data_IF_695449713098
#
_entry.id   IF_695449713098
#
_cell.length_a   1.000
_cell.length_b   1.000
_cell.length_c   1.000
_cell.angle_alpha   90.00
_cell.angle_beta   90.00
_cell.angle_gamma   90.00
#
_symmetry.space_group_name_H-M   'P 1'
#
loop_
_entity.id
_entity.type
_entity.pdbx_description
1 polymer ?
#
# COMPACT_ATOMS: atom_id res chain seq x y z
N UNK A 1 -21.27 5.63 -1.41
CA UNK A 1 -19.71 5.17 -0.82
C UNK A 1 -19.12 6.47 0.07
N UNK A 2 -18.50 6.62 1.16
CA UNK A 2 -17.90 7.43 1.65
C UNK A 2 -16.60 6.80 1.71
N UNK A 3 -15.82 7.83 1.38
CA UNK A 3 -14.08 7.04 0.91
C UNK A 3 -13.50 8.10 3.32
N UNK A 4 -13.13 7.20 3.78
CA UNK A 4 -12.52 7.72 4.80
C UNK A 4 -10.89 7.87 4.80
N UNK A 5 -9.99 7.26 4.55
CA UNK A 5 -8.70 7.40 4.19
C UNK A 5 -8.20 6.96 2.54
N UNK A 6 -7.20 7.34 2.28
CA UNK A 6 -6.69 6.59 0.91
C UNK A 6 -5.11 6.52 1.37
N UNK A 7 -4.60 5.94 1.24
CA UNK A 7 -3.00 5.39 1.40
C UNK A 7 -2.43 5.28 0.17
N UNK A 8 -1.21 6.56 -0.32
CA UNK A 8 -0.49 6.31 -1.50
C UNK A 8 0.25 5.61 -1.64
N UNK A 9 0.51 4.96 -2.39
CA UNK A 9 1.86 3.93 -2.72
C UNK A 9 2.28 3.06 -1.53
N UNK A 10 1.40 2.54 -1.13
CA UNK A 10 1.57 1.23 -0.36
C UNK A 10 2.42 0.06 -1.18
N UNK A 11 2.71 -0.91 -1.31
CA UNK A 11 3.24 -1.86 -1.68
C UNK A 11 3.73 -3.25 -1.33
N UNK A 12 3.92 -4.82 -2.02
CA UNK A 12 3.58 -5.68 -1.58
C UNK A 12 5.53 -6.02 -2.16
N UNK A 13 5.70 -7.06 -1.88
CA UNK A 13 7.65 -7.17 -1.91
C UNK A 13 6.77 -9.17 -2.04
N UNK A 14 7.09 -9.32 -3.34
CA UNK A 14 7.12 -10.77 -3.95
C UNK A 14 8.40 -11.00 -4.94
N UNK A 15 9.08 -11.65 -4.09
CA UNK A 15 10.66 -11.86 -4.39
C UNK A 15 11.46 -10.50 -5.05
N UNK A 16 11.59 -10.77 -6.18
CA UNK A 16 12.47 -9.55 -6.74
C UNK A 16 11.73 -8.55 -7.13
N UNK A 17 10.40 -8.13 -7.32
CA UNK A 17 9.71 -7.07 -7.57
C UNK A 17 8.86 -6.60 -6.21
N UNK A 18 8.77 -5.73 -6.38
CA UNK A 18 7.63 -4.64 -5.73
C UNK A 18 6.48 -4.12 -6.41
N UNK A 19 5.23 -4.62 -6.06
CA UNK A 19 3.92 -4.04 -6.43
C UNK A 19 3.51 -2.99 -5.38
N UNK A 20 3.16 -2.20 -6.53
CA UNK A 20 2.36 -0.62 -5.88
C UNK A 20 1.08 -0.82 -5.89
N UNK A 21 0.75 -0.01 -4.89
CA UNK A 21 -0.99 -0.20 -4.80
C UNK A 21 -1.63 1.03 -4.02
N UNK A 22 -2.83 1.41 -4.60
CA UNK A 22 -3.35 2.72 -3.20
C UNK A 22 -4.40 1.92 -2.89
N UNK A 23 -4.37 1.86 -1.49
CA UNK A 23 -5.34 1.47 -0.82
C UNK A 23 -6.65 2.43 -0.75
N UNK A 24 -7.81 2.33 -0.73
CA UNK A 24 -9.23 3.38 -0.61
C UNK A 24 -9.56 2.64 0.50
N UNK A 25 -9.50 2.95 1.83
CA UNK A 25 -10.85 2.59 2.78
C UNK A 25 -11.80 3.61 2.47
N UNK A 26 -12.84 2.99 2.48
CA UNK A 26 -14.36 3.31 2.33
C UNK A 26 -15.25 2.88 3.98
N UNK A 27 -16.11 3.53 3.88
CA UNK A 27 -18.03 2.99 4.79
C UNK A 27 -17.79 1.10 4.05
N UNK A 28 -18.00 0.76 2.58
CA UNK A 28 -18.01 -0.22 2.07
C UNK A 28 -17.28 -1.49 2.68
N UNK A 29 -16.15 -0.87 1.65
CA UNK A 29 -14.82 -2.18 2.38
C UNK A 29 -13.66 -1.52 1.92
N UNK A 30 -12.57 -2.23 1.43
CA UNK A 30 -11.38 -1.71 1.23
C UNK A 30 -11.12 -2.02 -0.39
N UNK A 31 -10.90 -0.96 -1.71
CA UNK A 31 -10.19 -0.75 -2.82
C UNK A 31 -8.82 -0.99 -2.43
N UNK A 32 -8.40 -1.70 -3.34
CA UNK A 32 -6.85 -1.72 -3.70
C UNK A 32 -6.42 -1.95 -4.93
N UNK A 33 -5.82 -0.65 -5.16
CA UNK A 33 -5.66 0.20 -6.99
C UNK A 33 -4.59 -0.50 -7.43
N UNK A 34 -4.15 -1.03 -8.01
CA UNK A 34 -3.32 -1.62 -8.76
C UNK A 34 -2.21 -0.19 -9.61
N UNK A 35 -0.94 0.32 -9.05
CA UNK A 35 -0.53 1.47 -9.54
C UNK A 35 0.72 0.84 -10.77
N UNK A 36 1.44 -0.42 -10.21
CA UNK A 36 2.54 -0.71 -11.10
C UNK A 36 3.40 -1.76 -10.14
N UNK A 37 4.34 -2.36 -11.25
CA UNK A 37 5.28 -3.31 -10.29
C UNK A 37 6.67 -2.62 -10.86
N UNK A 38 7.70 -3.42 -9.96
CA UNK A 38 8.81 -2.71 -10.00
C UNK A 38 9.84 -3.26 -9.50
N UNK A 39 10.85 -3.56 -10.33
CA UNK A 39 12.06 -4.76 -10.11
C UNK A 39 13.01 -4.16 -8.54
N UNK A 40 12.72 -4.96 -7.57
CA UNK A 40 13.72 -4.53 -6.08
C UNK A 40 15.21 -4.54 -6.47
N UNK A 41 15.76 -4.96 -7.32
CA UNK A 41 17.11 -5.16 -7.87
C UNK A 41 17.87 -4.89 -8.89
N UNK A 42 18.36 -4.47 -9.26
CA UNK A 42 18.69 -3.85 -10.81
C UNK A 42 19.90 -4.35 -10.70
N UNK A 43 20.18 -6.14 -11.10
CA UNK A 43 20.68 -6.81 -11.41
C UNK A 43 22.17 -6.65 -12.47
N UNK A 44 21.81 -5.52 -13.69
CA UNK A 44 22.29 -5.32 -14.18
C UNK A 44 22.61 -4.01 -14.96
N UNK A 45 21.98 -3.04 -14.83
CA UNK A 45 22.02 -1.91 -15.16
C UNK A 45 21.47 -0.92 -13.89
N UNK A 46 22.35 0.72 -14.24
CA UNK A 46 22.17 1.53 -13.46
C UNK A 46 20.78 1.34 -11.90
N UNK A 47 21.03 1.42 -10.89
CA UNK A 47 20.07 1.13 -10.10
C UNK A 47 18.72 2.56 -10.27
N UNK A 48 17.50 2.10 -10.70
CA UNK A 48 16.75 3.52 -10.66
C UNK A 48 17.22 4.84 -10.38
N UNK A 49 17.40 6.03 -10.92
CA UNK A 49 17.57 7.11 -10.32
C UNK A 49 16.30 7.32 -9.00
N UNK A 50 16.68 7.88 -8.17
CA UNK A 50 16.21 7.87 -6.75
C UNK A 50 14.68 8.89 -7.42
N UNK A 51 14.77 9.81 -8.28
CA UNK A 51 14.22 10.51 -8.72
C UNK A 51 13.08 9.75 -9.99
N UNK A 52 12.79 8.59 -10.12
CA UNK A 52 11.92 7.88 -11.00
C UNK A 52 10.71 7.28 -10.26
N UNK A 53 11.12 6.56 -8.64
CA UNK A 53 10.41 6.04 -7.74
C UNK A 53 9.37 7.29 -7.39
N UNK A 54 10.44 8.25 -6.98
CA UNK A 54 9.16 10.34 -6.96
C UNK A 54 8.72 10.35 -7.77
N UNK A 55 9.21 10.56 -9.17
CA UNK A 55 8.22 11.08 -10.27
C UNK A 55 7.11 9.77 -10.59
N UNK A 56 7.22 8.96 -10.34
CA UNK A 56 5.80 7.62 -10.65
C UNK A 56 4.76 7.93 -9.65
N UNK A 57 5.72 7.55 -8.18
CA UNK A 57 4.87 8.06 -7.06
C UNK A 57 3.67 9.69 -7.26
N UNK A 58 4.23 10.47 -7.51
CA UNK A 58 4.30 11.93 -8.03
C UNK A 58 2.70 11.66 -9.09
N UNK A 59 3.50 10.85 -10.52
CA UNK A 59 2.86 10.94 -11.84
C UNK A 59 0.99 10.29 -11.20
N UNK A 60 1.43 9.09 -10.37
CA UNK A 60 0.39 8.33 -9.77
C UNK A 60 -0.32 9.11 -9.05
N UNK A 61 -0.18 9.84 -7.71
CA UNK A 61 -0.87 10.19 -7.37
C UNK A 61 -1.51 11.72 -7.93
N UNK A 62 -0.78 12.49 -9.23
CA UNK A 62 -1.89 13.24 -9.40
C UNK A 62 -2.60 12.35 -10.67
N UNK A 63 -2.65 11.26 -10.97
CA UNK A 63 -3.29 10.56 -12.14
C UNK A 63 -4.54 10.15 -11.65
N UNK A 64 -4.56 9.81 -9.98
CA UNK A 64 -6.19 9.18 -9.84
C UNK A 64 -6.87 9.63 -8.63
N UNK A 65 -6.12 11.11 -8.29
CA UNK A 65 -6.29 11.75 -6.92
C UNK A 65 -7.91 12.19 -7.20
N UNK A 66 -8.41 12.48 -8.61
CA UNK A 66 -10.10 12.33 -8.88
C UNK A 66 -10.57 11.33 -9.25
N UNK A 67 -10.21 10.04 -9.19
CA UNK A 67 -10.99 8.88 -9.31
C UNK A 67 -11.31 8.23 -8.57
N UNK A 68 -11.00 8.49 -7.23
CA UNK A 68 -11.16 8.35 -5.79
C UNK A 68 -12.60 8.80 -5.45
N UNK A 69 -13.69 8.84 -6.13
CA UNK A 69 -14.34 8.84 -5.55
C UNK A 69 -15.81 7.88 -6.11
N UNK A 70 -17.15 7.57 -5.76
CA UNK A 70 -17.69 6.21 -5.85
C UNK A 70 -17.58 5.80 -7.38
N UNK A 71 -18.07 6.81 -8.31
CA UNK A 71 -18.10 5.83 -9.49
C UNK A 71 -16.79 5.99 -10.14
N UNK A 72 -15.52 6.45 -9.77
CA UNK A 72 -14.73 6.22 -10.17
C UNK A 72 -13.72 5.03 -9.89
N UNK A 73 -13.93 4.55 -8.90
CA UNK A 73 -13.74 3.22 -8.00
C UNK A 73 -14.58 2.18 -8.24
N UNK A 74 -15.21 2.00 -8.34
CA UNK A 74 -16.00 0.95 -9.31
C UNK A 74 -15.50 1.23 -11.53
N UNK A 75 -15.20 1.93 -11.75
CA UNK A 75 -15.17 2.18 -12.76
C UNK A 75 -13.53 1.50 -12.71
N UNK A 76 -12.72 1.50 -12.27
CA UNK A 76 -10.98 0.77 -11.74
C UNK A 76 -11.79 -0.82 -11.65
N UNK A 77 -12.73 -0.96 -10.65
CA UNK A 77 -12.95 -2.55 -11.20
C UNK A 77 -13.03 -3.02 -11.71
N UNK A 78 -14.27 -2.54 -12.35
CA UNK A 78 -14.47 -3.11 -13.81
C UNK A 78 -13.45 -3.21 -14.72
N UNK A 79 -12.52 -2.40 -14.90
CA UNK A 79 -11.26 -2.46 -15.73
C UNK A 79 -10.60 -3.16 -15.13
N UNK A 80 -10.61 -3.93 -14.07
CA UNK A 80 -9.66 -4.95 -13.41
C UNK A 80 -8.10 -4.41 -12.94
N UNK A 81 -8.61 -2.78 -12.82
CA UNK A 81 -7.48 -2.07 -11.91
C UNK A 81 -7.68 -1.93 -10.50
N UNK A 82 -8.47 -2.32 -10.38
CA UNK A 82 -9.09 -2.29 -8.59
C UNK A 82 -9.51 -3.61 -8.37
N UNK A 83 -9.12 -4.08 -7.01
CA UNK A 83 -9.70 -4.90 -5.92
C UNK A 83 -10.58 -4.60 -5.27
N UNK A 84 -12.00 -4.67 -5.21
CA UNK A 84 -12.39 -4.38 -4.08
C UNK A 84 -12.35 -5.69 -3.11
N UNK A 85 -12.60 -5.46 -1.73
CA UNK A 85 -12.59 -6.28 -0.81
C UNK A 85 -14.03 -5.66 0.52
N UNK A 86 -14.60 -6.70 0.85
CA UNK A 86 -15.84 -5.97 1.70
C UNK A 86 -15.07 -6.35 2.98
N UNK A 87 -15.61 -5.39 4.23
CA UNK A 87 -15.18 -5.39 5.86
C UNK A 87 -15.72 -6.87 6.35
N UNK A 88 -16.36 -7.42 5.79
CA UNK A 88 -16.92 -8.89 6.23
C UNK A 88 -16.35 -9.78 5.94
N UNK A 89 -15.19 -9.73 4.46
CA UNK A 89 -14.60 -10.44 4.28
C UNK A 89 -13.33 -10.45 5.00
N UNK A 90 -12.91 -9.56 5.97
CA UNK A 90 -11.52 -9.10 6.53
C UNK A 90 -11.85 -9.35 8.35
N UNK A 91 -11.49 -10.83 8.56
CA UNK A 91 -11.61 -11.05 9.69
C UNK A 91 -11.01 -10.17 10.76
N UNK A 92 -9.90 -9.50 10.69
CA UNK A 92 -9.08 -9.01 11.30
C UNK A 92 -7.71 -8.16 10.95
N UNK A 93 -7.21 -7.21 11.11
CA UNK A 93 -6.07 -6.14 10.78
C UNK A 93 -4.82 -6.47 11.56
N UNK A 94 -4.12 -6.74 11.07
CA UNK A 94 -2.89 -6.74 11.75
C UNK A 94 -1.92 -5.35 11.33
N UNK A 95 -1.20 -4.20 11.82
CA UNK A 95 -0.65 -3.76 11.80
C UNK A 95 0.83 -3.39 12.99
N UNK A 96 1.72 -3.53 11.93
CA UNK A 96 3.30 -3.54 12.91
C UNK A 96 4.20 -2.32 11.97
N UNK A 97 5.32 -2.38 13.06
CA UNK A 97 6.24 -1.72 12.48
C UNK A 97 7.59 -2.48 12.20
N UNK A 98 7.93 -2.51 10.86
CA UNK A 98 8.92 -3.74 10.47
C UNK A 98 10.34 -3.16 10.01
N UNK A 99 11.15 -3.68 10.03
CA UNK A 99 12.76 -3.12 9.08
C UNK A 99 12.55 -3.88 7.62
N UNK A 100 12.27 -3.22 6.25
CA UNK A 100 12.99 -3.97 5.44
C UNK A 100 14.33 -3.51 5.18
N UNK A 101 15.22 -4.60 4.78
CA UNK A 101 16.28 -4.37 4.23
C UNK A 101 16.76 -3.03 3.05
N UNK A 102 17.37 -1.81 3.50
CA UNK A 102 17.74 -1.13 2.21
C UNK A 102 18.61 -1.50 0.96
N UNK A 103 18.09 -1.35 -0.29
CA UNK A 103 19.12 -1.52 -1.52
C UNK A 103 20.27 -0.97 -0.96
N UNK A 104 21.36 -1.76 -1.18
CA UNK A 104 22.82 -0.92 -1.09
C UNK A 104 22.93 0.06 -1.44
N UNK A 105 22.45 0.31 -2.37
CA UNK A 105 22.50 2.47 -2.27
C UNK A 105 21.58 3.42 -1.75
N UNK A 106 20.88 2.69 -1.37
CA UNK A 106 20.27 3.75 -0.29
C UNK A 106 21.10 3.43 1.08
N UNK A 107 21.23 2.32 1.12
CA UNK A 107 22.37 2.16 2.72
C UNK A 107 23.62 2.64 2.62
N UNK A 108 24.26 3.24 1.55
CA UNK A 108 25.34 4.07 1.42
C UNK A 108 25.15 5.14 1.55
N UNK A 109 24.12 5.88 1.59
CA UNK A 109 23.82 7.10 1.85
C UNK A 109 22.93 7.36 2.75
N UNK A 110 22.08 6.68 3.23
CA UNK A 110 21.54 6.81 4.92
C UNK A 110 22.47 6.80 6.21
N UNK A 111 23.72 5.70 5.67
CA UNK A 111 23.90 4.91 6.71
C UNK A 111 23.34 3.88 7.48
N UNK A 112 22.30 3.67 7.18
CA UNK A 112 20.82 2.63 7.53
C UNK A 112 20.66 1.52 6.84
N UNK A 113 21.18 -0.06 7.55
CA UNK A 113 20.41 -0.76 6.79
C UNK A 113 19.14 -1.44 6.61
N UNK A 114 18.46 -0.71 6.94
CA UNK A 114 17.02 -0.94 7.19
C UNK A 114 16.18 0.18 7.62
N UNK A 115 14.82 0.14 6.16
CA UNK A 115 13.90 1.07 6.36
C UNK A 115 12.85 0.66 6.97
N UNK A 116 12.66 1.73 7.81
CA UNK A 116 11.36 1.53 8.98
C UNK A 116 10.17 1.72 8.32
N UNK A 117 9.14 0.51 8.19
CA UNK A 117 7.98 0.41 7.12
C UNK A 117 6.94 -0.04 8.03
N UNK A 118 5.48 0.90 7.95
CA UNK A 118 4.63 0.15 8.77
C UNK A 118 3.61 -1.01 7.39
N UNK A 119 3.40 -2.24 8.48
CA UNK A 119 3.19 -3.68 7.89
C UNK A 119 1.67 -3.32 8.00
N UNK A 120 1.21 -3.42 7.07
CA UNK A 120 -0.87 -3.67 7.36
C UNK A 120 -0.85 -5.33 6.69
N UNK A 121 -1.36 -6.09 7.51
CA UNK A 121 -1.96 -7.55 6.64
C UNK A 121 -3.29 -7.74 6.83
N UNK A 122 -4.49 -8.34 6.02
CA UNK A 122 -5.20 -8.36 6.22
C UNK A 122 -5.79 -9.66 6.11
N UNK A 123 -6.37 -9.91 7.66
CA UNK A 123 -7.17 -11.41 6.95
C UNK A 123 -8.52 -11.97 6.76
N UNK A 124 -7.85 -12.89 5.47
CA UNK A 124 -9.43 -13.22 4.61
C UNK A 124 -9.05 -14.70 4.30
N UNK A 125 -9.84 -15.29 5.62
CA UNK A 125 -10.14 -16.75 5.33
C UNK A 125 -8.76 -17.27 5.43
N UNK A 126 -8.14 -17.99 4.33
CA UNK A 126 -6.52 -18.80 4.13
C UNK A 126 -5.84 -17.72 3.78
N UNK A 127 -6.05 -16.17 2.93
CA UNK A 127 -4.76 -15.54 2.42
C UNK A 127 -4.78 -14.88 3.65
N UNK A 128 -3.70 -14.15 3.88
CA UNK A 128 -2.94 -12.94 4.33
C UNK A 128 -2.26 -11.92 3.83
N UNK A 129 -2.89 -10.97 2.51
CA UNK A 129 -1.81 -10.47 2.01
C UNK A 129 -1.54 -8.96 2.83
N UNK A 130 0.13 -8.85 2.29
CA UNK A 130 0.71 -7.69 3.63
C UNK A 130 1.23 -6.50 2.74
N UNK A 131 0.70 -5.27 2.94
CA UNK A 131 0.91 -4.07 2.50
C UNK A 131 2.19 -3.60 2.79
N UNK A 132 2.86 -2.85 2.61
CA UNK A 132 3.97 -1.52 3.41
C UNK A 132 4.00 -0.51 3.29
N UNK A 133 4.09 0.47 3.77
CA UNK A 133 3.80 1.69 4.07
C UNK A 133 4.48 3.06 4.86
N UNK A 134 4.53 4.03 4.82
CA UNK A 134 4.97 5.18 5.59
C UNK A 134 4.72 4.60 6.84
N UNK A 135 5.53 4.95 8.22
CA UNK A 135 4.97 4.98 9.44
C UNK A 135 4.39 6.05 10.27
N UNK A 136 4.54 7.12 9.08
CA UNK A 136 3.51 8.10 9.64
C UNK A 136 2.35 8.11 9.65
N UNK A 137 1.72 7.43 8.77
CA UNK A 137 0.38 6.80 8.57
C UNK A 137 -0.59 6.25 9.37
N UNK A 138 0.48 5.37 10.63
CA UNK A 138 -0.33 4.50 11.45
C UNK A 138 -1.74 4.92 12.01
N UNK A 139 -1.63 5.94 12.92
CA UNK A 139 -2.68 7.12 13.63
C UNK A 139 -3.95 7.31 12.68
N UNK A 140 -4.00 7.17 11.45
CA UNK A 140 -4.79 7.69 10.48
C UNK A 140 -5.63 6.37 10.07
N UNK A 141 -4.55 5.39 9.48
CA UNK A 141 -5.15 3.96 9.36
C UNK A 141 -5.85 3.54 10.38
N UNK A 142 -5.53 3.63 11.92
CA UNK A 142 -6.29 3.12 12.76
C UNK A 142 -7.58 3.48 13.47
N UNK A 143 -7.43 4.87 13.08
CA UNK A 143 -8.97 5.61 13.14
C UNK A 143 -9.37 5.42 12.07
N UNK A 144 -9.31 5.24 10.89
CA UNK A 144 -9.97 4.75 9.74
C UNK A 144 -10.80 3.18 9.97
N UNK A 145 -10.02 2.07 10.61
CA UNK A 145 -10.43 0.92 10.90
C UNK A 145 -11.33 1.04 12.31
N UNK A 146 -11.16 1.76 13.03
CA UNK A 146 -11.70 1.87 14.23
C UNK A 146 -13.42 2.34 13.88
N UNK A 147 -13.54 3.03 12.75
CA UNK A 147 -14.98 3.62 12.60
C UNK A 147 -15.62 3.11 11.90
N UNK A 148 -14.80 1.88 11.33
CA UNK A 148 -15.63 0.77 10.61
C UNK A 148 -16.11 -0.55 11.45
N UNK A 149 -15.14 -0.52 12.73
CA UNK A 149 -15.35 -1.65 13.61
C UNK A 149 -14.73 -2.67 13.32
N UNK A 150 -13.90 -2.18 12.41
CA UNK A 150 -12.51 -3.65 12.21
C UNK A 150 -12.03 -4.06 13.24
N UNK A 151 -11.57 -5.01 13.60
CA UNK A 151 -11.05 -5.60 15.17
C UNK A 151 -9.36 -5.28 14.74
N UNK A 152 -8.52 -4.75 15.10
CA UNK A 152 -7.46 -4.08 15.19
C UNK A 152 -6.28 -5.46 15.83
N UNK A 153 -5.63 -6.05 15.56
CA UNK A 153 -4.71 -7.09 15.98
C UNK A 153 -3.49 -6.32 16.26
N UNK A 154 -2.54 -6.09 17.65
CA UNK A 154 -1.29 -5.32 17.96
C UNK A 154 -0.11 -6.79 17.68
N UNK A 155 1.12 -7.15 17.21
CA UNK A 155 2.18 -7.76 17.36
C UNK A 155 3.43 -7.36 17.36
#
# INVERSE_FOLDING_TARGET
MRVLMTVYGAFSEEGEYRTYYDLVFTDLGLFIVFLGRMPRIFKRRPPLPRGIERQLLRVYKERFREAYNSKGLNELVRMGRARFVRWSEISYVVIKEVGIPLPPVLRRASGDEKERVLMLALAMGRDMPRFYTSVKIREGIKRALKSIGVELRYS
#
